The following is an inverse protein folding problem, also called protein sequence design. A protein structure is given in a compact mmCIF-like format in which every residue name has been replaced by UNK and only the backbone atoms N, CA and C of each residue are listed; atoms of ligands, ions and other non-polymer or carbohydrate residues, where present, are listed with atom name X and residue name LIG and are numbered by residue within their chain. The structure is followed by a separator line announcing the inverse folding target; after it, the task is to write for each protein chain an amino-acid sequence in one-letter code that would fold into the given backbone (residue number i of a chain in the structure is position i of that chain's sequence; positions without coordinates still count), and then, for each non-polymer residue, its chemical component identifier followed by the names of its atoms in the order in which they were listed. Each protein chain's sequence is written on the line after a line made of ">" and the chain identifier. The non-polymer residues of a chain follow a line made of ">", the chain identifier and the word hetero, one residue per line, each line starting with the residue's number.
data_IF_404226422460
#
_entry.id   IF_404226422460
#
_cell.length_a   1.000
_cell.length_b   1.000
_cell.length_c   1.000
_cell.angle_alpha   90.00
_cell.angle_beta   90.00
_cell.angle_gamma   90.00
#
_symmetry.space_group_name_H-M   'P 1'
#
loop_
_entity.id
_entity.type
_entity.pdbx_description
1 polymer ?
#
# COMPACT_ATOMS: atom_id res chain seq x y z
N UNK A 1 16.64 12.54 5.42
CA UNK A 1 15.92 13.69 4.83
C UNK A 1 14.34 13.98 5.64
N UNK A 2 14.30 15.40 5.99
CA UNK A 2 13.34 15.96 6.85
C UNK A 2 12.11 15.86 6.01
N UNK A 3 10.82 14.95 6.66
CA UNK A 3 9.56 14.88 6.04
C UNK A 3 8.32 16.02 6.28
N UNK A 4 7.93 16.21 5.43
CA UNK A 4 6.88 17.08 5.33
C UNK A 4 5.81 16.43 6.59
N UNK A 5 5.37 17.33 7.53
CA UNK A 5 4.54 16.40 8.44
C UNK A 5 2.78 16.43 8.01
N UNK A 6 2.33 15.77 7.97
CA UNK A 6 0.88 15.09 7.20
C UNK A 6 -0.53 16.66 7.40
N UNK A 7 -0.61 17.97 8.29
CA UNK A 7 -1.05 18.81 8.75
C UNK A 7 -0.31 19.44 7.78
N UNK A 8 0.93 19.60 7.76
CA UNK A 8 1.18 20.94 6.76
C UNK A 8 1.20 20.49 5.33
N UNK A 9 1.28 19.04 4.73
CA UNK A 9 0.86 18.36 3.66
C UNK A 9 -0.98 19.19 3.62
N UNK A 10 -1.92 18.72 4.43
CA UNK A 10 -3.19 18.61 4.14
C UNK A 10 -3.71 20.62 4.18
N UNK A 11 -2.63 21.46 5.02
CA UNK A 11 -2.70 22.59 5.29
C UNK A 11 -2.31 23.34 3.53
N UNK A 12 -1.54 22.54 2.67
CA UNK A 12 -1.02 23.43 1.75
C UNK A 12 -2.01 23.02 0.65
N UNK A 13 -3.03 21.79 0.41
CA UNK A 13 -3.80 21.84 -0.59
C UNK A 13 -4.76 22.60 -0.07
N UNK A 14 -5.31 22.28 1.13
CA UNK A 14 -6.60 23.46 1.03
C UNK A 14 -6.17 24.47 0.66
N UNK A 15 -5.07 25.09 0.98
CA UNK A 15 -4.90 26.68 0.41
C UNK A 15 -5.00 26.83 -0.89
N UNK A 16 -4.13 25.98 -1.56
CA UNK A 16 -4.21 25.60 -2.99
C UNK A 16 -5.59 26.15 -3.68
N UNK A 17 -6.18 25.18 -3.08
CA UNK A 17 -7.65 24.27 -3.68
C UNK A 17 -8.47 26.19 -3.60
N UNK A 18 -8.46 26.39 -2.28
CA UNK A 18 -8.78 27.79 -1.90
C UNK A 18 -8.52 29.16 -3.04
N UNK A 19 -7.05 28.62 -3.30
CA UNK A 19 -6.47 29.97 -4.56
C UNK A 19 -6.85 29.62 -5.89
N UNK A 20 -7.09 28.44 -6.29
CA UNK A 20 -7.87 28.33 -7.43
C UNK A 20 -9.11 28.54 -7.76
N UNK A 21 -9.76 28.39 -6.65
CA UNK A 21 -11.32 28.83 -6.64
C UNK A 21 -11.71 30.23 -6.91
N UNK A 22 -10.64 30.73 -5.85
CA UNK A 22 -10.95 32.48 -6.04
C UNK A 22 -10.44 32.75 -7.59
N UNK A 23 -9.55 32.32 -8.00
CA UNK A 23 -8.88 32.19 -9.45
C UNK A 23 -10.23 32.78 -10.39
N UNK A 24 -11.08 31.42 -10.03
CA UNK A 24 -12.46 31.04 -10.68
C UNK A 24 -13.74 31.84 -10.71
N UNK A 25 -13.43 32.48 -10.08
CA UNK A 25 -14.94 32.88 -9.29
C UNK A 25 -14.58 34.88 -9.27
N UNK A 26 -13.29 35.18 -8.88
CA UNK A 26 -13.12 37.05 -9.25
C UNK A 26 -12.20 37.34 -9.45
N UNK A 27 -12.05 38.47 -10.11
CA UNK A 27 -10.80 38.91 -10.82
C UNK A 27 -9.71 39.27 -9.68
N UNK A 28 -8.23 38.81 -10.75
CA UNK A 28 -7.49 39.35 -9.51
C UNK A 28 -7.01 40.17 -8.68
N UNK A 29 -7.67 41.13 -8.75
CA UNK A 29 -7.66 42.87 -7.75
C UNK A 29 -8.57 42.61 -6.68
N UNK A 30 -9.13 41.50 -6.79
CA UNK A 30 -10.68 41.36 -6.15
C UNK A 30 -9.58 40.83 -4.41
N UNK A 31 -9.91 41.65 -3.12
CA UNK A 31 -9.33 41.30 -1.68
C UNK A 31 -9.39 39.96 -1.46
N UNK A 32 -10.43 39.32 -1.66
CA UNK A 32 -10.62 37.30 -1.56
C UNK A 32 -9.20 37.00 -2.32
N UNK A 33 -9.16 37.15 -3.83
CA UNK A 33 -8.09 36.47 -4.60
C UNK A 33 -6.55 36.82 -3.68
N UNK A 34 -6.45 37.96 -3.39
CA UNK A 34 -5.31 38.37 -2.66
C UNK A 34 -5.07 37.55 -1.27
N UNK A 35 -6.01 37.95 -0.84
CA UNK A 35 -5.72 36.90 0.41
C UNK A 35 -5.25 35.41 0.60
N UNK A 36 -5.67 34.69 -0.19
CA UNK A 36 -5.58 33.71 -0.66
C UNK A 36 -4.01 33.46 -1.08
N UNK A 37 -3.85 33.63 -1.84
CA UNK A 37 -2.14 34.07 -2.12
C UNK A 37 -1.06 34.47 -1.26
N UNK A 38 -1.97 35.01 -0.18
CA UNK A 38 -1.01 36.06 0.73
C UNK A 38 -0.93 34.75 1.57
N UNK A 39 -2.11 33.72 2.01
CA UNK A 39 -1.93 32.24 3.19
C UNK A 39 -1.49 31.46 2.46
N UNK A 40 -1.35 31.33 1.21
CA UNK A 40 -0.67 30.03 0.50
C UNK A 40 0.73 30.54 0.61
N UNK A 41 0.95 31.62 -0.07
CA UNK A 41 2.55 32.14 -0.37
C UNK A 41 3.53 31.88 1.37
N UNK A 42 2.65 32.64 1.98
CA UNK A 42 3.07 32.02 3.47
C UNK A 42 3.21 30.49 4.01
N UNK A 43 2.41 29.73 3.78
CA UNK A 43 2.29 28.55 4.02
C UNK A 43 3.88 28.22 2.89
N UNK A 44 3.65 27.84 1.92
CA UNK A 44 5.09 27.51 1.21
C UNK A 44 5.98 28.17 1.24
N UNK A 45 6.23 29.17 1.77
CA UNK A 45 7.87 30.08 2.31
C UNK A 45 8.50 29.21 3.52
N UNK A 46 6.99 29.42 4.49
CA UNK A 46 7.42 28.26 5.68
C UNK A 46 7.36 27.01 5.25
N UNK A 47 7.14 26.17 4.37
CA UNK A 47 7.95 24.86 4.10
C UNK A 47 9.18 25.31 3.45
N UNK A 48 9.12 26.14 2.36
CA UNK A 48 10.57 25.72 2.19
C UNK A 48 11.57 25.98 2.72
N UNK A 49 11.64 27.17 4.14
CA UNK A 49 12.49 27.20 5.13
C UNK A 49 12.87 25.92 5.54
N UNK A 50 12.57 24.48 5.45
CA UNK A 50 13.05 23.16 5.95
C UNK A 50 12.75 22.62 5.21
N UNK A 51 12.75 22.49 3.57
CA UNK A 51 12.70 21.69 2.20
C UNK A 51 13.14 22.68 0.74
N UNK A 52 14.21 22.22 0.59
CA UNK A 52 14.70 22.68 -0.65
C UNK A 52 13.74 23.10 -1.97
N UNK A 53 12.80 22.44 -2.00
CA UNK A 53 11.83 21.98 -3.17
C UNK A 53 10.71 21.62 -2.06
N UNK A 54 9.47 21.96 -2.94
CA UNK A 54 8.24 21.15 -2.41
C UNK A 54 7.28 21.01 -3.81
N UNK A 55 6.61 19.88 -3.68
CA UNK A 55 6.47 18.63 -5.32
C UNK A 55 5.06 18.24 -4.86
N UNK A 56 4.05 18.77 -5.51
CA UNK A 56 2.42 18.34 -5.50
C UNK A 56 2.35 17.60 -6.76
N UNK A 57 1.35 17.14 -6.98
CA UNK A 57 0.93 16.44 -8.16
C UNK A 57 -0.21 15.17 -7.97
N UNK A 58 0.12 14.30 -9.12
CA UNK A 58 -1.04 13.73 -9.42
C UNK A 58 -0.69 12.33 -10.05
N UNK A 59 -0.68 11.18 -8.98
CA UNK A 59 -0.41 9.78 -9.66
C UNK A 59 -1.53 9.04 -9.84
N UNK A 60 -1.52 8.50 -10.60
CA UNK A 60 -2.28 7.54 -11.50
C UNK A 60 -4.21 8.39 -10.12
N UNK A 61 -4.37 9.28 -10.76
CA UNK A 61 -5.27 10.00 -10.51
C UNK A 61 -5.32 10.36 -8.49
N UNK A 62 -4.31 9.93 -8.04
CA UNK A 62 -3.99 10.48 -6.52
C UNK A 62 -3.52 11.57 -6.44
N UNK A 63 -3.79 12.81 -5.82
CA UNK A 63 -2.98 13.74 -5.08
C UNK A 63 -1.84 13.47 -4.61
N UNK A 64 -0.77 14.23 -4.38
CA UNK A 64 -0.03 14.07 -3.67
C UNK A 64 0.81 15.47 -3.07
N UNK A 65 1.33 15.54 -2.18
CA UNK A 65 2.19 16.72 -1.70
C UNK A 65 3.65 15.87 -0.89
N UNK A 66 4.40 15.90 -1.48
CA UNK A 66 6.29 15.45 -1.26
C UNK A 66 5.42 13.67 -1.18
N UNK A 67 6.01 13.24 0.12
CA UNK A 67 5.48 11.90 0.42
C UNK A 67 4.15 11.72 1.07
N UNK A 68 3.54 12.41 0.86
CA UNK A 68 2.00 12.20 1.05
C UNK A 68 1.00 11.72 0.55
N UNK A 69 0.56 10.91 -0.24
CA UNK A 69 -1.02 10.40 -1.15
C UNK A 69 -1.84 10.65 -0.24
N UNK A 70 -2.89 11.55 -1.25
CA UNK A 70 -4.36 11.57 -0.63
C UNK A 70 -4.94 10.47 -0.96
N UNK A 71 -5.27 9.18 -0.46
CA UNK A 71 -6.39 8.32 -1.41
C UNK A 71 -7.53 8.01 -0.83
N UNK A 72 -7.37 8.72 0.01
CA UNK A 72 -8.91 9.42 0.90
C UNK A 72 -9.40 10.80 0.39
N UNK A 73 -9.49 11.40 -0.42
CA UNK A 73 -9.41 12.87 -0.73
C UNK A 73 -10.28 13.51 -0.40
N UNK A 74 -10.46 14.17 0.65
CA UNK A 74 -11.44 15.65 0.77
C UNK A 74 -11.65 16.11 -0.72
N UNK A 75 -13.07 17.01 -0.89
CA UNK A 75 -13.57 17.63 -2.08
C UNK A 75 -11.62 18.64 -2.52
N UNK A 76 -11.26 19.05 -1.47
CA UNK A 76 -10.05 19.94 -2.17
C UNK A 76 -8.78 18.95 -3.07
N UNK A 77 -9.01 17.70 -2.11
CA UNK A 77 -7.43 16.93 -2.88
C UNK A 77 -8.60 16.36 -4.44
N UNK A 78 -9.59 16.05 -4.41
CA UNK A 78 -10.44 15.59 -6.03
C UNK A 78 -10.61 16.70 -6.41
N UNK A 79 -10.49 17.80 -6.29
CA UNK A 79 -10.69 19.25 -6.96
C UNK A 79 -9.25 19.03 -7.82
N UNK A 80 -8.05 19.27 -7.10
CA UNK A 80 -7.03 19.74 -7.38
C UNK A 80 -6.03 18.22 -8.04
N UNK A 81 -6.61 16.94 -8.10
CA UNK A 81 -6.49 16.21 -8.70
C UNK A 81 -7.09 15.75 -10.07
N UNK A 82 -8.10 16.37 -9.96
CA UNK A 82 -9.03 16.56 -11.19
C UNK A 82 -8.67 17.78 -12.15
N UNK A 83 -7.99 18.82 -11.37
CA UNK A 83 -7.22 20.22 -12.51
C UNK A 83 -6.26 19.55 -12.62
N UNK A 84 -5.21 19.39 -12.06
CA UNK A 84 -3.99 18.33 -12.65
C UNK A 84 -3.83 17.68 -13.89
N UNK A 85 -4.56 16.62 -13.93
CA UNK A 85 -5.13 15.33 -14.57
C UNK A 85 -5.57 15.84 -16.08
N UNK A 86 -6.30 17.39 -15.72
CA UNK A 86 -7.06 17.57 -16.85
C UNK A 86 -6.13 18.84 -17.68
N UNK A 87 -5.06 18.97 -17.17
CA UNK A 87 -4.27 19.86 -17.80
C UNK A 87 -3.03 19.19 -17.94
N UNK A 88 -3.09 17.54 -18.03
CA UNK A 88 -1.51 16.83 -18.38
C UNK A 88 -0.47 17.45 -17.69
N UNK A 89 -0.50 17.64 -15.93
CA UNK A 89 -0.04 18.02 -15.16
C UNK A 89 0.79 16.94 -14.50
N UNK A 90 1.58 15.84 -14.93
CA UNK A 90 1.80 15.56 -13.14
C UNK A 90 2.50 15.92 -12.17
N UNK A 91 3.25 16.86 -11.99
CA UNK A 91 3.72 17.04 -10.88
C UNK A 91 4.23 18.74 -11.05
N UNK A 92 4.31 19.43 -10.29
CA UNK A 92 4.66 20.70 -9.92
C UNK A 92 5.62 21.05 -8.67
N UNK A 93 6.43 21.58 -9.07
CA UNK A 93 7.81 21.89 -7.75
C UNK A 93 8.07 23.17 -7.54
N UNK A 94 7.53 23.41 -6.39
CA UNK A 94 7.92 25.09 -5.97
C UNK A 94 9.27 24.78 -4.56
N UNK A 95 10.51 25.92 -5.46
CA UNK A 95 11.29 26.28 -4.99
C UNK A 95 11.69 27.30 -4.11
N UNK A 96 12.77 27.02 -3.28
CA UNK A 96 13.44 28.63 -2.49
C UNK A 96 13.09 29.73 -3.43
N UNK A 97 12.70 30.51 -3.07
CA UNK A 97 12.39 32.11 -3.41
C UNK A 97 11.52 32.28 -4.22
N UNK A 98 10.60 31.41 -4.04
CA UNK A 98 9.24 31.81 -4.95
C UNK A 98 8.18 32.72 -4.00
N UNK A 99 7.66 33.58 -5.15
CA UNK A 99 6.79 34.68 -4.72
C UNK A 99 5.56 34.23 -4.34
N UNK A 100 4.88 35.11 -3.71
CA UNK A 100 2.93 34.91 -4.23
C UNK A 100 2.62 35.49 -5.25
N UNK A 101 3.27 36.09 -5.85
CA UNK A 101 2.76 36.68 -7.16
C UNK A 101 3.52 35.70 -8.68
N UNK A 102 4.37 35.37 -7.99
CA UNK A 102 4.36 34.10 -9.20
C UNK A 102 3.42 32.56 -9.18
N UNK A 103 2.94 32.46 -7.51
CA UNK A 103 2.12 31.33 -7.30
C UNK A 103 0.71 31.92 -8.00
N UNK A 104 0.62 33.15 -7.54
CA UNK A 104 -0.99 34.28 -8.47
C UNK A 104 -1.04 33.51 -9.96
N UNK A 105 0.07 33.72 -10.52
CA UNK A 105 -0.27 33.79 -12.12
C UNK A 105 0.48 31.95 -12.40
N UNK A 106 1.09 31.54 -11.66
CA UNK A 106 1.00 29.91 -11.88
C UNK A 106 -0.25 29.32 -12.23
N UNK A 107 -1.32 29.89 -10.84
CA UNK A 107 -2.67 29.47 -10.64
C UNK A 107 -3.45 29.87 -11.88
N UNK A 108 -3.23 31.13 -12.32
CA UNK A 108 -3.81 31.87 -13.25
C UNK A 108 -3.94 30.66 -14.90
N UNK A 109 -1.98 30.24 -14.70
CA UNK A 109 -2.53 29.46 -16.23
C UNK A 109 -2.77 28.32 -16.23
N UNK A 110 -2.35 27.72 -14.95
CA UNK A 110 -3.27 25.94 -14.17
C UNK A 110 -4.44 26.35 -15.04
N UNK A 111 -5.32 27.46 -14.66
CA UNK A 111 -6.79 27.45 -14.52
C UNK A 111 -7.50 27.67 -16.07
N UNK A 112 -6.63 28.47 -16.73
CA UNK A 112 -6.87 28.11 -18.27
C UNK A 112 -7.28 27.08 -18.85
N UNK A 113 -7.78 26.95 -19.79
CA UNK A 113 -8.08 25.57 -20.38
C UNK A 113 -7.47 25.99 -21.75
N UNK A 114 -7.16 26.62 -22.53
CA UNK A 114 -6.01 27.05 -23.67
C UNK A 114 -4.82 26.44 -23.00
N UNK A 115 -4.23 26.05 -22.23
CA UNK A 115 -2.67 25.61 -21.74
C UNK A 115 -3.01 24.62 -21.32
N UNK A 116 -2.34 23.39 -21.56
CA UNK A 116 -2.19 22.21 -21.07
C UNK A 116 -0.65 21.56 -21.68
N UNK A 117 -0.70 20.33 -20.95
CA UNK A 117 1.15 19.85 -20.85
C UNK A 117 2.37 20.70 -21.29
N UNK A 118 3.02 20.62 -22.19
CA UNK A 118 3.69 21.16 -22.71
C UNK A 118 3.86 22.84 -22.84
N UNK A 119 2.42 23.53 -23.64
CA UNK A 119 2.01 24.57 -23.72
C UNK A 119 2.34 25.62 -22.63
N UNK A 120 1.16 24.45 -21.47
CA UNK A 120 1.44 25.40 -20.04
C UNK A 120 2.79 25.12 -19.13
N UNK A 121 4.00 24.66 -19.87
CA UNK A 121 5.17 24.54 -19.23
C UNK A 121 6.21 25.89 -19.86
N UNK A 122 5.77 25.65 -20.95
CA UNK A 122 5.75 26.91 -21.91
C UNK A 122 5.48 27.88 -21.47
N UNK A 123 4.31 28.59 -21.16
CA UNK A 123 4.07 29.68 -20.88
C UNK A 123 4.44 29.79 -19.18
N UNK A 124 4.50 29.16 -18.55
CA UNK A 124 5.58 29.30 -17.61
C UNK A 124 6.35 30.27 -17.12
N UNK A 125 7.38 29.29 -18.08
CA UNK A 125 8.42 30.07 -18.45
C UNK A 125 8.41 31.43 -19.25
N UNK A 126 7.26 31.25 -19.83
CA UNK A 126 7.81 33.18 -20.77
C UNK A 126 6.79 33.88 -19.49
N UNK A 127 6.58 33.83 -18.49
CA UNK A 127 5.86 34.31 -17.73
C UNK A 127 6.66 34.96 -16.53
N UNK A 128 7.79 34.41 -16.97
CA UNK A 128 9.09 34.48 -16.12
C UNK A 128 8.91 34.17 -14.67
N UNK A 129 8.30 33.48 -14.54
CA UNK A 129 8.21 32.30 -13.25
C UNK A 129 9.37 30.87 -12.93
N UNK A 130 9.87 31.44 -12.32
CA UNK A 130 11.37 31.09 -12.40
C UNK A 130 11.60 29.72 -10.96
N UNK A 131 11.03 30.43 -9.98
CA UNK A 131 10.73 29.06 -8.91
C UNK A 131 9.73 28.55 -8.52
N UNK A 132 8.77 28.41 -10.05
CA UNK A 132 7.95 26.90 -10.14
C UNK A 132 8.27 26.43 -11.34
N UNK A 133 8.54 25.01 -10.95
CA UNK A 133 8.38 24.09 -12.48
C UNK A 133 7.30 23.01 -12.90
N UNK A 134 6.69 22.87 -13.63
CA UNK A 134 5.56 22.05 -14.00
C UNK A 134 6.52 20.79 -14.72
N UNK A 135 6.12 19.49 -14.48
CA UNK A 135 6.16 18.29 -14.62
C UNK A 135 5.02 17.44 -15.50
N UNK A 136 5.69 17.21 -17.25
CA UNK A 136 4.79 16.76 -17.89
C UNK A 136 4.70 15.09 -18.19
N UNK A 137 3.98 14.64 -18.15
CA UNK A 137 3.54 13.18 -17.76
C UNK A 137 4.52 12.47 -19.78
N UNK A 138 5.65 12.38 -19.79
CA UNK A 138 6.22 11.95 -20.86
C UNK A 138 7.28 11.49 -20.44
N UNK A 139 8.16 10.15 -19.88
CA UNK A 139 9.22 9.75 -20.10
C UNK A 139 10.29 10.06 -19.48
N UNK A 140 10.37 10.07 -17.71
CA UNK A 140 11.32 10.89 -17.14
C UNK A 140 10.86 11.44 -16.24
N UNK A 141 11.15 11.73 -15.32
CA UNK A 141 12.26 10.73 -13.99
C UNK A 141 12.63 10.78 -12.58
N UNK A 142 12.69 9.83 -11.88
CA UNK A 142 13.52 9.52 -10.64
C UNK A 142 14.24 8.75 -10.36
N UNK A 143 15.65 8.80 -10.60
CA UNK A 143 16.37 8.14 -10.31
C UNK A 143 16.93 6.44 -9.89
N UNK A 144 16.06 6.31 -10.84
CA UNK A 144 16.19 4.13 -11.33
C UNK A 144 17.46 3.74 -11.64
N UNK A 145 18.54 3.19 -10.57
CA UNK A 145 19.79 2.95 -11.51
C UNK A 145 19.70 2.37 -12.67
N UNK A 146 20.75 2.97 -13.03
CA UNK A 146 20.93 2.23 -14.52
C UNK A 146 20.30 0.74 -14.85
N UNK A 147 19.98 1.03 -16.23
CA UNK A 147 19.15 -0.39 -17.08
C UNK A 147 20.55 -1.44 -17.15
N UNK A 148 20.92 -2.31 -16.15
CA UNK A 148 21.47 -3.70 -16.04
C UNK A 148 21.28 -4.07 -14.78
N UNK A 149 20.14 -3.32 -13.65
CA UNK A 149 19.76 -3.81 -12.42
C UNK A 149 18.04 -4.36 -11.96
N UNK A 150 17.19 -3.15 -13.43
CA UNK A 150 15.80 -3.54 -12.88
C UNK A 150 15.49 -4.34 -12.62
N UNK A 151 15.80 -5.87 -13.50
CA UNK A 151 14.90 -7.25 -12.91
C UNK A 151 14.61 -7.80 -12.13
N UNK A 152 14.98 -7.02 -10.71
CA UNK A 152 15.29 -7.39 -9.42
C UNK A 152 14.64 -6.54 -8.13
N UNK A 153 13.87 -5.54 -8.50
CA UNK A 153 13.67 -4.51 -7.69
C UNK A 153 12.49 -5.14 -6.47
N UNK A 154 12.07 -5.63 -5.76
CA UNK A 154 10.75 -6.44 -4.99
C UNK A 154 10.46 -4.98 -4.71
N UNK A 155 10.55 -4.07 -4.17
CA UNK A 155 9.63 -3.00 -3.74
C UNK A 155 9.11 -2.19 -5.50
N UNK A 156 9.40 -2.30 -6.68
CA UNK A 156 8.99 -1.58 -7.73
C UNK A 156 7.90 -2.84 -8.48
N UNK A 157 8.06 -4.25 -8.05
CA UNK A 157 7.59 -5.22 -8.58
C UNK A 157 6.54 -5.55 -7.42
N UNK A 158 6.24 -4.80 -6.29
CA UNK A 158 5.25 -4.90 -5.43
C UNK A 158 4.21 -3.85 -6.09
N UNK A 159 4.49 -2.56 -6.38
CA UNK A 159 3.90 -1.42 -6.61
C UNK A 159 3.48 -1.48 -8.13
N UNK A 160 4.01 -2.54 -8.99
CA UNK A 160 3.29 -2.72 -10.12
C UNK A 160 2.05 -4.13 -9.87
N UNK A 161 2.68 -5.08 -9.09
CA UNK A 161 1.72 -6.08 -8.91
C UNK A 161 0.01 -5.24 -7.80
N UNK A 162 0.15 -3.87 -7.04
CA UNK A 162 -0.51 -2.68 -6.97
C UNK A 162 -1.12 -2.22 -7.98
N UNK A 163 -0.61 -1.45 -8.74
CA UNK A 163 -1.22 -1.24 -10.13
C UNK A 163 -2.09 -2.04 -11.13
N UNK A 164 -1.76 -2.90 -11.23
CA UNK A 164 -2.34 -3.96 -11.90
C UNK A 164 -3.35 -4.37 -11.43
N UNK A 165 -3.51 -5.13 -10.03
CA UNK A 165 -4.49 -5.69 -9.43
C UNK A 165 -5.80 -4.60 -9.16
N UNK A 166 -5.28 -3.55 -9.09
CA UNK A 166 -6.29 -2.63 -8.62
C UNK A 166 -7.07 -1.90 -10.34
N UNK A 167 -6.22 -1.87 -11.44
CA UNK A 167 -7.01 -1.76 -12.73
C UNK A 167 -7.75 -2.84 -13.26
N UNK A 168 -7.56 -4.46 -12.84
CA UNK A 168 -8.01 -5.33 -12.87
C UNK A 168 -9.51 -5.59 -12.18
N UNK A 169 -9.32 -5.54 -11.07
CA UNK A 169 -10.72 -4.63 -10.24
C UNK A 169 -11.28 -3.96 -11.04
N UNK A 170 -10.96 -2.98 -11.26
CA UNK A 170 -11.69 -1.80 -11.40
C UNK A 170 -12.16 -2.39 -13.13
N UNK A 171 -11.53 -2.80 -14.12
CA UNK A 171 -12.29 -3.54 -15.21
C UNK A 171 -13.33 -4.38 -15.07
N UNK A 172 -13.41 -5.54 -13.72
CA UNK A 172 -14.45 -6.23 -13.66
C UNK A 172 -15.56 -5.18 -13.15
N UNK A 173 -15.41 -4.76 -12.00
CA UNK A 173 -16.59 -3.50 -11.99
C UNK A 173 -17.22 -2.67 -13.19
N UNK A 174 -16.27 -2.74 -14.07
CA UNK A 174 -17.24 -2.39 -15.25
C UNK A 174 -17.61 -2.95 -16.38
N UNK A 175 -17.82 -4.40 -15.88
CA UNK A 175 -18.45 -5.32 -16.37
C UNK A 175 -17.74 -6.29 -17.72
N UNK A 176 -16.30 -5.67 -17.97
CA UNK A 176 -14.88 -5.77 -18.70
C UNK A 176 -14.33 -7.31 -17.85
N UNK A 177 -13.93 -7.88 -19.13
CA UNK A 177 -12.91 -9.42 -18.47
C UNK A 177 -11.69 -8.65 -18.76
N UNK A 178 -10.67 -8.70 -18.15
CA UNK A 178 -9.39 -7.91 -17.61
C UNK A 178 -8.87 -9.25 -18.39
N UNK A 179 -7.42 -8.87 -19.31
CA UNK A 179 -6.16 -9.71 -19.38
C UNK A 179 -5.31 -10.58 -18.56
N UNK A 180 -5.27 -11.87 -18.11
CA UNK A 180 -4.69 -12.00 -16.83
C UNK A 180 -2.88 -11.77 -17.04
N UNK A 181 -2.70 -11.69 -18.53
CA UNK A 181 -1.06 -12.05 -18.65
C UNK A 181 -0.57 -11.14 -17.96
N UNK A 182 -0.67 -9.70 -17.67
CA UNK A 182 0.05 -8.76 -16.97
C UNK A 182 0.67 -8.84 -15.41
N UNK A 183 -0.54 -9.47 -14.79
CA UNK A 183 -0.65 -10.07 -13.54
C UNK A 183 0.36 -11.09 -13.51
N UNK A 184 0.24 -12.63 -14.70
CA UNK A 184 1.32 -13.11 -14.46
C UNK A 184 2.52 -13.49 -14.64
N UNK A 185 2.54 -12.33 -15.14
CA UNK A 185 4.60 -11.41 -15.64
C UNK A 185 4.80 -11.56 -14.22
N UNK A 186 4.33 -10.85 -13.45
CA UNK A 186 4.24 -9.89 -12.13
C UNK A 186 4.48 -11.29 -11.27
N UNK A 187 3.20 -12.36 -11.13
CA UNK A 187 3.52 -13.40 -10.16
C UNK A 187 5.00 -14.00 -10.77
N UNK A 188 5.04 -14.51 -12.02
CA UNK A 188 6.25 -15.20 -12.24
C UNK A 188 7.92 -14.68 -11.68
N UNK A 189 7.79 -13.24 -11.54
CA UNK A 189 8.86 -12.30 -11.74
C UNK A 189 8.93 -12.70 -9.44
N UNK A 190 7.59 -12.57 -8.95
CA UNK A 190 7.53 -12.58 -7.40
C UNK A 190 7.98 -13.95 -6.83
N UNK A 191 7.80 -15.20 -7.75
CA UNK A 191 7.30 -16.50 -7.56
C UNK A 191 9.37 -16.55 -7.44
N UNK A 192 10.00 -16.28 -8.66
CA UNK A 192 11.26 -16.24 -8.63
C UNK A 192 12.21 -15.42 -7.84
N UNK A 193 11.79 -14.51 -7.41
CA UNK A 193 11.79 -13.67 -5.94
C UNK A 193 11.91 -14.61 -4.90
N UNK A 194 10.73 -15.28 -4.39
CA UNK A 194 10.42 -15.57 -3.40
C UNK A 194 11.42 -17.21 -3.54
N UNK A 195 11.84 -18.11 -4.44
CA UNK A 195 12.59 -19.34 -4.50
C UNK A 195 14.21 -18.96 -3.93
N UNK A 196 14.28 -17.52 -4.33
CA UNK A 196 15.76 -16.56 -4.19
C UNK A 196 15.93 -16.59 -2.68
N UNK A 197 15.20 -15.44 -2.40
CA UNK A 197 15.34 -14.76 -0.93
C UNK A 197 13.49 -14.26 -0.50
N UNK A 198 13.23 -14.83 0.36
CA UNK A 198 11.93 -14.97 1.02
C UNK A 198 11.38 -13.80 1.72
N UNK A 199 12.90 -13.48 2.30
CA UNK A 199 12.34 -12.59 3.58
C UNK A 199 12.14 -11.25 2.57
N UNK A 200 12.73 -10.92 1.74
CA UNK A 200 12.19 -9.38 0.93
C UNK A 200 11.18 -9.09 0.39
N UNK A 201 10.07 -10.04 -0.14
CA UNK A 201 8.74 -9.79 0.08
C UNK A 201 7.71 -9.81 1.00
N UNK A 202 7.98 -11.01 1.37
CA UNK A 202 7.26 -10.83 3.15
C UNK A 202 7.97 -9.71 3.39
N UNK A 203 8.78 -9.05 3.40
CA UNK A 203 8.87 -7.58 4.49
C UNK A 203 8.21 -6.78 3.93
N UNK A 204 8.16 -6.06 2.46
CA UNK A 204 7.09 -5.64 1.76
C UNK A 204 5.47 -5.76 1.88
N UNK A 205 5.59 -6.98 1.73
CA UNK A 205 4.01 -7.35 1.96
C UNK A 205 3.37 -6.89 3.75
N UNK A 206 4.56 -6.72 4.38
CA UNK A 206 4.01 -6.73 5.94
C UNK A 206 4.31 -4.88 6.31
N UNK A 207 4.56 -4.34 5.32
CA UNK A 207 4.82 -2.79 4.83
C UNK A 207 3.16 -2.39 5.15
N UNK A 208 2.81 -1.26 5.91
CA UNK A 208 1.63 -1.57 6.04
C UNK A 208 0.95 0.23 5.45
N UNK A 209 0.76 0.43 4.40
CA UNK A 209 -0.14 1.58 3.75
C UNK A 209 -1.59 1.85 3.96
N UNK A 210 -1.99 2.91 4.52
CA UNK A 210 -3.12 2.66 5.34
C UNK A 210 -4.75 2.76 4.77
N UNK A 211 -4.00 3.41 3.17
CA UNK A 211 -5.15 4.33 2.51
C UNK A 211 -6.03 3.59 1.87
N UNK A 212 -5.60 2.05 1.59
CA UNK A 212 -6.22 1.26 0.09
C UNK A 212 -6.27 -0.08 0.62
N UNK A 213 -6.80 -0.10 1.98
CA UNK A 213 -7.53 -1.40 2.20
C UNK A 213 -6.95 -2.79 1.76
N UNK A 214 -8.54 -2.79 0.57
CA UNK A 214 -8.92 -3.96 -0.19
C UNK A 214 -7.75 -4.46 -1.24
N UNK A 215 -6.65 -3.55 -2.20
CA UNK A 215 -6.09 -3.92 -3.08
C UNK A 215 -4.29 -4.40 -2.67
N UNK A 216 -4.31 -3.54 -1.50
CA UNK A 216 -3.29 -4.16 -0.76
C UNK A 216 -3.35 -5.01 0.06
N UNK A 217 -4.30 -5.71 0.21
CA UNK A 217 -5.21 -6.68 0.84
C UNK A 217 -5.16 -7.74 0.00
N UNK A 218 -5.52 -7.84 -1.02
CA UNK A 218 -5.08 -8.76 -2.34
C UNK A 218 -3.78 -9.12 -2.61
N UNK A 219 -2.93 -7.97 -3.12
CA UNK A 219 -1.50 -8.14 -3.06
C UNK A 219 -0.65 -8.83 -2.02
N UNK A 220 -1.40 -8.68 -0.64
CA UNK A 220 -0.39 -9.36 0.15
C UNK A 220 -1.07 -10.24 0.56
N UNK A 221 -2.16 -10.77 0.38
CA UNK A 221 -2.51 -12.28 0.51
C UNK A 221 -1.67 -12.81 -0.81
N UNK A 222 -1.85 -12.59 -1.60
CA UNK A 222 -0.64 -13.24 -2.85
C UNK A 222 0.62 -13.69 -2.46
N UNK A 223 1.39 -12.23 -2.02
CA UNK A 223 2.64 -12.75 -1.27
C UNK A 223 2.71 -14.03 -0.29
N UNK A 224 2.23 -13.49 0.42
CA UNK A 224 2.24 -14.54 1.81
C UNK A 224 1.89 -15.84 1.36
N UNK A 225 0.82 -16.27 0.02
CA UNK A 225 0.23 -16.93 0.06
C UNK A 225 1.53 -18.14 -0.84
N UNK A 226 2.13 -17.33 -1.70
CA UNK A 226 3.26 -17.97 -2.40
C UNK A 226 4.74 -17.99 -1.04
N UNK A 227 4.53 -17.41 -0.65
CA UNK A 227 6.05 -17.58 0.80
C UNK A 227 5.69 -18.72 1.17
N UNK A 228 4.53 -19.07 1.64
CA UNK A 228 3.20 -20.36 2.82
C UNK A 228 4.03 -21.01 2.16
N UNK A 229 3.39 -21.09 0.58
CA UNK A 229 3.67 -22.30 -0.97
C UNK A 229 5.05 -22.78 -0.82
N UNK A 230 6.09 -21.48 -0.83
CA UNK A 230 6.91 -22.29 -0.71
C UNK A 230 7.80 -22.54 0.41
N UNK A 231 7.71 -22.00 1.53
CA UNK A 231 7.87 -22.61 2.72
C UNK A 231 7.06 -24.33 3.28
N UNK A 232 6.19 -24.27 2.54
CA UNK A 232 5.32 -25.88 2.15
C UNK A 232 5.49 -26.82 1.38
N UNK A 233 6.91 -26.50 0.53
CA UNK A 233 7.64 -27.25 -0.53
C UNK A 233 6.90 -27.32 -1.69
N UNK A 234 6.15 -26.31 -2.47
CA UNK A 234 5.28 -26.20 -3.88
C UNK A 234 6.73 -25.40 -4.71
N UNK A 235 6.82 -26.00 -6.00
CA UNK A 235 7.79 -25.63 -7.00
C UNK A 235 7.21 -24.14 -7.51
N UNK A 236 8.28 -23.60 -8.26
CA UNK A 236 8.08 -22.32 -8.69
C UNK A 236 6.80 -22.42 -9.44
N UNK A 237 6.36 -23.49 -10.61
CA UNK A 237 5.32 -23.15 -11.17
C UNK A 237 3.95 -23.36 -10.84
N UNK A 238 4.07 -24.17 -9.60
CA UNK A 238 2.82 -24.39 -8.51
C UNK A 238 2.63 -22.83 -7.82
N UNK A 239 3.78 -22.09 -7.33
CA UNK A 239 3.79 -20.72 -6.65
C UNK A 239 2.98 -19.88 -7.56
N UNK A 240 3.39 -19.74 -9.47
CA UNK A 240 2.55 -18.81 -9.81
C UNK A 240 1.02 -19.23 -9.37
N UNK A 241 0.31 -20.36 -10.23
CA UNK A 241 -0.48 -20.58 -9.90
C UNK A 241 -1.44 -20.15 -8.55
N UNK A 242 -0.72 -20.48 -7.46
CA UNK A 242 -1.11 -19.96 -6.37
C UNK A 242 -0.87 -18.24 -6.11
N UNK A 243 0.03 -17.76 -6.62
CA UNK A 243 0.00 -16.22 -6.57
C UNK A 243 -1.10 -15.75 -7.45
N UNK A 244 -1.35 -16.65 -8.46
CA UNK A 244 -2.41 -15.66 -9.41
C UNK A 244 -4.08 -15.83 -8.31
N UNK A 245 -4.14 -17.21 -7.71
CA UNK A 245 -5.10 -17.31 -7.08
C UNK A 245 -5.35 -16.73 -6.07
N UNK A 246 -4.59 -16.34 -5.11
CA UNK A 246 -4.03 -15.12 -4.12
C UNK A 246 -4.24 -13.72 -4.58
N UNK A 247 -4.10 -13.37 -5.68
CA UNK A 247 -4.53 -12.04 -5.97
C UNK A 247 -5.68 -11.85 -6.80
N UNK A 248 -6.47 -12.80 -7.04
CA UNK A 248 -7.92 -12.94 -7.54
C UNK A 248 -8.65 -13.27 -6.26
N UNK A 249 -8.44 -14.19 -5.47
CA UNK A 249 -9.34 -14.30 -4.21
C UNK A 249 -10.71 -13.41 -3.96
N UNK A 250 -10.40 -12.27 -4.07
CA UNK A 250 -11.06 -11.06 -3.92
C UNK A 250 -12.03 -10.33 -4.68
N UNK A 251 -11.61 -10.88 -5.86
CA UNK A 251 -11.98 -10.76 -7.22
C UNK A 251 -13.93 -10.00 -7.46
N UNK A 252 -14.79 -11.41 -6.69
CA UNK A 252 -15.89 -11.10 -7.00
C UNK A 252 -16.43 -9.91 -5.89
N UNK A 253 -15.96 -9.32 -4.98
CA UNK A 253 -16.24 -8.05 -4.09
C UNK A 253 -16.80 -7.19 -4.87
N UNK A 254 -15.67 -7.25 -5.93
CA UNK A 254 -16.89 -6.24 -7.07
C UNK A 254 -18.15 -6.33 -7.64
N UNK A 255 -18.91 -7.32 -6.98
CA UNK A 255 -20.00 -7.52 -7.48
C UNK A 255 -20.87 -7.55 -6.26
N UNK A 256 -20.45 -7.18 -5.12
CA UNK A 256 -20.81 -6.64 -3.60
C UNK A 256 -21.33 -5.20 -3.98
N UNK A 257 -22.76 -4.70 -3.68
CA UNK A 257 -23.16 -3.25 -3.39
C UNK A 257 -22.00 -3.00 -2.38
N UNK A 258 -21.67 -1.32 -2.66
CA UNK A 258 -21.23 -0.95 -1.73
C UNK A 258 -21.52 -0.39 -0.64
N UNK A 259 -22.84 0.06 -0.14
CA UNK A 259 -23.31 -0.06 0.89
C UNK A 259 -22.64 -0.68 1.81
N UNK A 260 -22.62 -2.23 1.44
CA UNK A 260 -22.80 -3.43 2.10
C UNK A 260 -21.23 -3.72 2.18
N UNK A 261 -20.30 -3.81 1.35
CA UNK A 261 -18.87 -3.69 0.90
C UNK A 261 -18.16 -2.74 1.85
N UNK A 262 -18.88 -1.24 2.20
CA UNK A 262 -17.86 -0.57 2.96
C UNK A 262 -18.90 -0.06 4.40
N UNK A 263 -19.46 -0.80 4.66
CA UNK A 263 -20.52 -0.54 5.90
C UNK A 263 -20.05 -0.41 7.26
N UNK A 264 -20.26 0.89 7.75
CA UNK A 264 -19.67 1.69 9.26
C UNK A 264 -20.43 0.19 10.58
N UNK A 265 -20.31 -0.42 10.46
CA UNK A 265 -20.60 -1.81 11.53
C UNK A 265 -20.92 -3.28 10.99
N UNK A 266 -21.48 -3.91 11.81
CA UNK A 266 -21.64 -5.81 11.77
C UNK A 266 -22.92 -5.36 10.75
N UNK A 267 -22.55 -6.59 9.59
CA UNK A 267 -23.58 -6.89 8.46
C UNK A 267 -24.62 -7.56 9.13
N UNK A 268 -25.64 -7.04 8.57
CA UNK A 268 -27.00 -8.32 9.03
C UNK A 268 -27.05 -9.37 8.13
N UNK A 269 -27.90 -10.17 9.12
CA UNK A 269 -27.80 -11.34 7.95
C UNK A 269 -27.76 -11.38 6.68
N UNK A 270 -28.63 -10.95 5.85
CA UNK A 270 -29.05 -10.68 5.02
C UNK A 270 -28.17 -9.70 3.82
N UNK A 271 -27.28 -9.20 4.44
CA UNK A 271 -26.10 -8.49 4.10
C UNK A 271 -25.04 -9.18 4.24
N UNK A 272 -24.96 -10.14 5.23
CA UNK A 272 -23.53 -11.16 4.90
C UNK A 272 -24.25 -12.26 3.82
N UNK A 273 -25.50 -12.67 3.94
CA UNK A 273 -25.62 -13.72 2.88
C UNK A 273 -25.37 -13.06 1.52
N UNK A 274 -25.20 -11.91 1.36
CA UNK A 274 -25.01 -11.03 -0.03
C UNK A 274 -23.37 -11.05 -0.05
N UNK A 275 -22.95 -10.70 0.89
CA UNK A 275 -21.22 -10.80 1.26
C UNK A 275 -20.50 -12.28 0.54
N UNK A 276 -21.11 -13.21 0.89
CA UNK A 276 -20.54 -14.27 0.77
C UNK A 276 -20.56 -14.73 -0.35
N UNK A 277 -21.31 -14.52 -1.46
CA UNK A 277 -21.62 -14.88 -2.98
C UNK A 277 -20.06 -14.24 -3.80
N UNK A 278 -19.19 -13.22 -2.85
CA UNK A 278 -18.39 -12.73 -3.64
C UNK A 278 -17.32 -13.99 -4.06
N UNK A 279 -17.22 -14.94 -3.22
CA UNK A 279 -16.42 -16.46 -3.64
C UNK A 279 -16.77 -17.00 -5.14
N UNK A 280 -18.31 -17.14 -5.16
CA UNK A 280 -18.81 -17.64 -6.48
C UNK A 280 -18.71 -16.76 -7.37
N UNK A 281 -18.84 -15.70 -7.31
CA UNK A 281 -18.95 -14.63 -8.48
C UNK A 281 -17.27 -14.36 -8.99
N UNK A 282 -16.27 -14.35 -7.84
CA UNK A 282 -14.86 -14.73 -7.88
C UNK A 282 -14.64 -15.42 -9.19
N UNK A 283 -14.77 -16.92 -8.56
CA UNK A 283 -14.56 -17.58 -9.42
C UNK A 283 -15.25 -18.06 -10.82
N UNK A 284 -16.32 -17.45 -11.02
CA UNK A 284 -16.81 -17.53 -12.18
C UNK A 284 -15.67 -16.14 -12.81
N UNK A 285 -15.66 -15.18 -12.67
CA UNK A 285 -14.81 -14.04 -13.30
C UNK A 285 -13.85 -15.00 -14.00
N UNK A 286 -12.77 -15.40 -12.65
CA UNK A 286 -12.26 -16.13 -13.16
C UNK A 286 -11.76 -17.17 -13.81
N UNK A 287 -13.02 -18.03 -14.02
CA UNK A 287 -13.12 -18.88 -15.08
C UNK A 287 -13.31 -18.36 -16.43
N UNK A 288 -13.54 -17.90 -16.79
CA UNK A 288 -14.05 -16.52 -17.79
C UNK A 288 -12.98 -15.69 -18.33
N UNK A 289 -11.76 -15.45 -17.37
CA UNK A 289 -10.38 -14.85 -17.79
C UNK A 289 -9.36 -15.76 -18.62
N UNK A 290 -9.36 -15.33 -20.10
CA UNK A 290 -8.27 -15.60 -20.66
C UNK A 290 -6.72 -16.27 -19.92
N UNK A 291 -6.70 -17.43 -20.32
CA UNK A 291 -5.13 -17.61 -19.57
C UNK A 291 -5.13 -18.81 -18.38
N UNK A 292 -6.11 -18.28 -17.63
CA UNK A 292 -6.62 -18.39 -16.14
C UNK A 292 -7.27 -19.93 -16.22
N UNK A 293 -5.86 -20.68 -15.11
CA UNK A 293 -6.37 -22.66 -15.38
C UNK A 293 -7.66 -22.56 -13.92
N UNK A 294 -8.26 -23.41 -14.49
CA UNK A 294 -9.51 -24.53 -13.66
C UNK A 294 -9.15 -24.44 -12.34
N UNK A 295 -8.17 -24.84 -11.66
CA UNK A 295 -7.44 -24.82 -10.51
C UNK A 295 -7.22 -23.80 -9.76
N UNK A 296 -7.11 -22.32 -10.26
CA UNK A 296 -7.15 -20.72 -9.83
C UNK A 296 -8.62 -20.70 -9.57
N UNK A 297 -9.70 -20.80 -10.24
CA UNK A 297 -10.75 -20.50 -9.93
C UNK A 297 -11.64 -21.38 -9.20
N UNK A 298 -11.12 -22.69 -9.03
CA UNK A 298 -11.24 -23.44 -7.73
C UNK A 298 -10.70 -22.94 -6.27
N UNK A 299 -9.30 -22.13 -6.48
CA UNK A 299 -8.93 -21.63 -5.00
C UNK A 299 -9.55 -20.62 -4.83
N UNK A 300 -10.23 -19.74 -5.68
CA UNK A 300 -11.09 -18.51 -5.72
C UNK A 300 -11.93 -18.80 -4.88
N UNK A 301 -13.11 -19.96 -5.16
CA UNK A 301 -14.35 -20.05 -4.67
C UNK A 301 -14.00 -20.31 -3.21
N UNK A 302 -12.76 -21.36 -3.09
CA UNK A 302 -12.67 -22.20 -1.73
C UNK A 302 -11.96 -21.77 -0.58
N UNK A 303 -11.24 -20.57 -0.91
CA UNK A 303 -10.87 -19.81 0.43
C UNK A 303 -11.49 -19.35 1.48
N UNK A 304 -12.57 -19.53 1.41
CA UNK A 304 -13.33 -19.41 2.89
C UNK A 304 -13.99 -20.69 3.35
N UNK A 305 -13.71 -22.09 2.67
CA UNK A 305 -13.96 -22.93 3.10
C UNK A 305 -13.33 -23.13 4.34
N UNK A 306 -13.45 -24.22 5.24
CA UNK A 306 -12.65 -24.23 6.81
C UNK A 306 -11.97 -25.71 6.73
N UNK A 307 -10.96 -25.62 6.98
CA UNK A 307 -10.39 -26.99 7.13
C UNK A 307 -11.40 -28.13 7.92
N UNK A 308 -12.05 -27.72 8.54
CA UNK A 308 -13.45 -29.18 9.26
C UNK A 308 -14.15 -28.67 7.74
N UNK A 309 -14.30 -28.35 6.97
CA UNK A 309 -15.18 -28.35 5.46
C UNK A 309 -16.38 -27.70 6.03
N UNK A 310 -16.18 -26.89 7.25
CA UNK A 310 -17.59 -25.60 7.01
C UNK A 310 -17.10 -24.54 6.49
N UNK A 311 -18.04 -23.50 6.72
CA UNK A 311 -17.50 -22.22 5.69
C UNK A 311 -18.72 -22.16 4.92
N UNK A 312 -18.21 -21.07 3.64
CA UNK A 312 -19.00 -21.38 2.84
C UNK A 312 -18.31 -20.73 1.41
N UNK A 313 -18.95 -20.74 -0.42
CA UNK A 313 -19.85 -21.02 0.02
C UNK A 313 -20.49 -22.60 -0.21
N UNK A 314 -21.33 -23.07 -0.13
CA UNK A 314 -21.98 -24.75 0.22
C UNK A 314 -21.30 -25.42 -1.27
N UNK A 315 -21.50 -24.42 -2.27
CA UNK A 315 -21.35 -25.05 -3.67
C UNK A 315 -19.40 -25.62 -3.64
N UNK A 316 -18.62 -25.28 -2.80
CA UNK A 316 -17.08 -25.36 -2.68
C UNK A 316 -17.52 -26.45 -1.52
N UNK A 317 -17.85 -27.06 -0.70
CA UNK A 317 -17.80 -27.69 0.49
C UNK A 317 -17.49 -29.40 0.00
N UNK A 318 -18.45 -29.79 -1.21
CA UNK A 318 -17.71 -30.76 -2.21
C UNK A 318 -17.30 -30.95 -2.84
N UNK A 319 -15.99 -30.13 -2.88
CA UNK A 319 -14.92 -30.15 -3.96
C UNK A 319 -13.54 -31.09 -3.38
N UNK A 320 -12.79 -31.99 -3.87
CA UNK A 320 -11.71 -31.87 -3.20
C UNK A 320 -10.78 -31.48 -2.17
N UNK A 321 -10.11 -31.73 -1.14
CA UNK A 321 -8.68 -30.86 -0.34
C UNK A 321 -7.91 -30.41 -1.69
N UNK A 322 -8.15 -29.21 -1.95
CA UNK A 322 -7.05 -28.15 -2.67
C UNK A 322 -6.15 -27.40 -1.76
N UNK A 323 -4.66 -27.79 -2.00
CA UNK A 323 -3.96 -27.30 -0.85
C UNK A 323 -3.92 -25.55 -1.10
N UNK A 324 -4.27 -24.82 -2.46
CA UNK A 324 -4.64 -23.21 -2.75
C UNK A 324 -5.29 -22.95 -1.82
N UNK A 325 -6.49 -23.55 -1.48
CA UNK A 325 -7.27 -23.16 -0.92
C UNK A 325 -6.73 -23.04 0.93
N UNK A 326 -6.37 -24.08 1.14
CA UNK A 326 -5.94 -23.64 2.54
C UNK A 326 -5.01 -23.05 2.59
N UNK A 327 -4.04 -22.49 2.04
CA UNK A 327 -2.82 -21.68 1.88
C UNK A 327 -3.60 -20.42 2.02
N UNK A 328 -4.15 -20.39 1.28
CA UNK A 328 -4.99 -18.89 0.79
C UNK A 328 -5.73 -18.04 2.16
N UNK A 329 -6.34 -19.44 2.52
CA UNK A 329 -7.15 -19.60 3.68
C UNK A 329 -6.56 -18.84 4.92
N UNK A 330 -5.02 -19.41 5.31
CA UNK A 330 -4.12 -18.91 6.11
C UNK A 330 -3.49 -17.37 6.19
N UNK A 331 -2.70 -17.43 4.81
CA UNK A 331 -2.59 -15.98 4.13
C UNK A 331 -3.58 -14.69 4.67
N UNK A 332 -5.16 -14.74 4.33
CA UNK A 332 -5.96 -14.28 4.28
C UNK A 332 -6.38 -13.92 5.84
N UNK A 333 -6.39 -15.12 6.54
CA UNK A 333 -6.74 -14.98 7.72
C UNK A 333 -5.65 -14.01 8.33
N UNK A 334 -4.43 -14.04 8.20
CA UNK A 334 -3.77 -13.44 8.99
C UNK A 334 -3.36 -11.64 8.19
N UNK A 335 -3.48 -11.28 6.85
CA UNK A 335 -3.82 -10.23 5.93
C UNK A 335 -4.79 -9.39 7.52
N UNK A 336 -5.79 -10.22 7.14
CA UNK A 336 -7.16 -9.96 7.78
C UNK A 336 -7.30 -9.78 9.31
N UNK A 337 -6.51 -10.12 10.00
CA UNK A 337 -6.28 -9.68 11.24
C UNK A 337 -5.08 -8.85 11.91
N UNK A 338 -4.17 -8.80 10.95
CA UNK A 338 -3.17 -7.50 11.01
C UNK A 338 -3.41 -6.13 10.58
N UNK A 339 -4.15 -6.01 9.55
CA UNK A 339 -4.84 -5.24 8.85
C UNK A 339 -5.69 -4.02 9.43
N UNK A 340 -5.51 -2.75 9.68
CA UNK A 340 -6.70 -2.00 10.46
C UNK A 340 -7.81 -1.83 9.43
N UNK A 341 -8.97 -2.04 10.48
CA UNK A 341 -10.27 -1.94 9.89
C UNK A 341 -10.84 -0.88 10.46
N UNK A 342 -12.17 -0.60 9.67
CA UNK A 342 -12.84 1.28 9.94
C UNK A 342 -13.62 0.42 11.72
N UNK A 343 -13.69 -0.87 11.88
CA UNK A 343 -14.19 -1.46 13.53
C UNK A 343 -12.94 -2.12 14.49
N UNK A 344 -11.92 -2.03 14.52
CA UNK A 344 -10.90 -3.16 15.15
C UNK A 344 -9.52 -2.71 14.71
N UNK A 345 -9.43 -2.28 15.73
CA UNK A 345 -7.55 -1.93 15.62
C UNK A 345 -6.71 -3.56 15.01
N UNK A 346 -5.82 -3.28 14.61
CA UNK A 346 -5.05 -4.82 14.21
C UNK A 346 -4.30 -5.25 15.17
N UNK A 347 -4.56 -6.73 14.93
CA UNK A 347 -3.62 -7.44 16.31
C UNK A 347 -1.70 -7.06 15.46
N UNK A 348 -1.00 -6.95 16.71
CA UNK A 348 0.17 -6.69 16.18
C UNK A 348 0.80 -7.97 15.86
N UNK A 349 2.15 -8.47 15.17
CA UNK A 349 2.04 -9.83 14.25
C UNK A 349 2.03 -10.86 15.33
N UNK A 350 2.62 -10.96 16.48
CA UNK A 350 2.67 -12.29 17.39
C UNK A 350 1.31 -12.53 17.60
N UNK A 351 0.31 -11.65 18.31
CA UNK A 351 -1.08 -11.77 18.48
C UNK A 351 -1.75 -12.49 17.46
N UNK A 352 -1.68 -12.02 16.02
CA UNK A 352 -2.39 -12.64 15.42
C UNK A 352 -1.57 -14.07 14.79
N UNK A 353 -0.25 -14.59 15.32
CA UNK A 353 0.52 -15.81 14.81
C UNK A 353 -0.46 -16.48 16.01
N UNK A 354 -0.72 -16.22 17.19
CA UNK A 354 -1.19 -16.62 18.52
C UNK A 354 -2.84 -17.51 18.44
N UNK A 355 -3.30 -16.37 17.22
CA UNK A 355 -4.82 -16.24 16.85
C UNK A 355 -4.99 -17.71 16.04
N UNK A 356 -4.19 -17.65 14.52
CA UNK A 356 -4.06 -18.51 14.25
C UNK A 356 -3.48 -20.19 14.37
N UNK A 357 -2.71 -19.88 15.46
CA UNK A 357 -2.32 -21.33 16.21
C UNK A 357 -4.01 -21.99 16.80
N UNK A 358 -4.59 -20.82 17.34
CA UNK A 358 -5.66 -21.18 18.54
C UNK A 358 -7.11 -21.76 16.89
N UNK A 359 -6.90 -21.10 15.49
CA UNK A 359 -7.69 -21.78 14.45
C UNK A 359 -7.09 -22.79 13.88
N UNK A 360 -6.06 -23.54 13.80
CA UNK A 360 -5.33 -24.78 13.52
C UNK A 360 -6.30 -25.91 13.79
N UNK A 361 -6.52 -26.69 12.88
CA UNK A 361 -7.08 -28.24 12.98
C UNK A 361 -8.79 -28.13 13.12
N UNK A 362 -9.21 -27.05 12.71
CA UNK A 362 -10.96 -26.36 12.67
C UNK A 362 -10.98 -25.49 11.52
N UNK A 363 -10.32 -24.60 11.59
CA UNK A 363 -10.82 -23.27 10.52
C UNK A 363 -9.59 -23.51 9.41
N UNK A 364 -8.17 -23.55 10.15
CA UNK A 364 -7.56 -23.94 9.18
C UNK A 364 -6.34 -25.04 9.44
N UNK A 365 -5.73 -25.34 8.48
CA UNK A 365 -4.90 -26.28 8.26
C UNK A 365 -3.42 -26.59 9.58
N UNK A 366 -3.58 -27.38 10.30
CA UNK A 366 -2.42 -27.14 11.28
C UNK A 366 -1.04 -27.16 10.88
N UNK A 367 -0.81 -27.95 9.66
CA UNK A 367 0.80 -27.87 9.20
C UNK A 367 1.12 -26.59 8.66
N UNK A 368 -0.32 -26.18 8.10
CA UNK A 368 -0.01 -24.94 6.95
C UNK A 368 0.64 -24.00 8.06
N UNK A 369 -0.54 -23.64 9.51
CA UNK A 369 -0.31 -22.32 9.89
C UNK A 369 1.12 -22.89 10.84
N UNK A 370 1.22 -24.22 11.21
CA UNK A 370 2.95 -24.10 11.95
C UNK A 370 3.86 -23.85 10.69
N UNK A 371 4.20 -24.16 9.80
CA UNK A 371 4.94 -23.46 8.60
C UNK A 371 5.02 -21.89 8.60
N UNK A 372 3.67 -21.40 8.42
CA UNK A 372 3.24 -20.19 8.52
C UNK A 372 4.16 -19.51 9.42
N UNK A 373 3.70 -20.36 10.70
CA UNK A 373 4.66 -19.62 12.10
C UNK A 373 6.00 -19.48 12.22
N UNK A 374 6.33 -20.87 11.37
CA UNK A 374 8.46 -21.01 11.17
C UNK A 374 8.55 -19.74 10.23
N UNK A 375 7.65 -19.54 9.02
CA UNK A 375 8.05 -18.84 8.07
C UNK A 375 8.39 -17.40 8.46
N UNK A 376 7.59 -16.86 9.33
CA UNK A 376 6.99 -15.92 10.31
C UNK A 376 8.05 -15.27 11.27
N UNK A 377 8.88 -16.37 11.94
CA UNK A 377 9.88 -16.86 12.46
C UNK A 377 9.26 -16.29 14.05
N UNK A 378 10.13 -16.12 14.72
CA UNK A 378 9.86 -15.54 16.37
C UNK A 378 9.17 -14.07 16.50
N UNK A 379 10.15 -12.85 15.50
CA UNK A 379 10.04 -11.61 15.61
C UNK A 379 9.64 -11.46 14.82
N UNK A 380 8.55 -11.61 13.40
CA UNK A 380 8.28 -10.89 12.30
C UNK A 380 8.06 -9.25 12.11
N UNK A 381 8.54 -9.07 10.43
CA UNK A 381 8.55 -7.29 10.35
C UNK A 381 7.56 -6.88 10.91
N UNK A 382 7.58 -5.70 11.77
CA UNK A 382 6.60 -4.61 12.66
C UNK A 382 6.56 -5.01 13.82
N UNK A 383 7.23 -6.17 14.25
CA UNK A 383 7.94 -6.16 15.72
C UNK A 383 8.25 -5.53 16.60
N UNK A 384 8.24 -4.44 17.50
CA UNK A 384 8.48 -3.69 18.41
C UNK A 384 9.19 -4.47 19.56
N UNK A 385 10.53 -4.50 19.94
CA UNK A 385 11.34 -4.71 21.05
C UNK A 385 12.17 -4.20 21.81
N UNK A 386 12.51 -4.72 22.77
CA UNK A 386 13.27 -4.41 23.60
C UNK A 386 14.25 -5.14 23.94
N UNK A 387 15.43 -4.56 23.69
CA UNK A 387 17.27 -5.13 23.20
C UNK A 387 17.53 -4.91 25.22
N UNK A 388 18.50 -5.80 25.08
CA UNK A 388 19.25 -6.08 26.73
C UNK A 388 19.77 -4.51 27.27
N UNK A 389 20.10 -3.78 25.73
CA UNK A 389 21.13 -2.41 26.11
C UNK A 389 20.10 -1.74 27.09
N UNK A 390 17.79 -1.97 26.65
CA UNK A 390 17.25 -1.49 27.24
C UNK A 390 16.95 -0.08 25.98
N UNK A 391 17.50 -0.07 24.78
CA UNK A 391 17.23 0.36 23.86
C UNK A 391 15.48 -0.35 22.88
N UNK A 392 14.50 0.54 22.33
CA UNK A 392 13.32 0.15 21.80
C UNK A 392 13.70 0.23 19.97
N UNK A 393 13.41 -1.07 19.66
CA UNK A 393 13.90 -1.46 17.95
C UNK A 393 12.19 -2.07 17.70
N UNK A 394 12.39 -1.64 16.08
CA UNK A 394 10.97 -2.25 15.07
C UNK A 394 11.90 -3.72 13.96
N UNK A 395 11.69 -4.38 14.16
CA UNK A 395 11.61 -5.54 13.39
C UNK A 395 11.94 -5.02 11.90
N UNK A 396 12.40 -5.05 10.95
CA UNK A 396 12.12 -4.81 9.56
C UNK A 396 12.58 -5.49 8.60
N UNK A 397 13.74 -6.56 9.43
CA UNK A 397 13.94 -7.77 8.13
C UNK A 397 14.40 -9.09 9.39
N UNK A 398 13.52 -10.35 9.03
CA UNK A 398 13.21 -10.88 9.83
C UNK A 398 14.69 -12.08 9.79
N UNK A 399 15.40 -13.20 10.80
CA UNK A 399 16.58 -13.69 10.98
C UNK A 399 15.72 -15.18 10.35
N UNK A 400 15.27 -15.27 9.16
CA UNK A 400 15.35 -16.96 8.73
C UNK A 400 15.90 -18.48 9.47
N UNK A 401 17.05 -17.96 9.96
CA UNK A 401 17.97 -19.11 11.10
C UNK A 401 17.44 -18.99 12.23
N UNK A 402 17.48 -20.22 13.06
CA UNK A 402 17.25 -20.32 14.46
C UNK A 402 17.96 -19.71 15.41
N UNK A 403 18.76 -18.77 15.15
CA UNK A 403 19.22 -17.79 16.05
C UNK A 403 18.39 -16.82 16.79
N UNK A 404 16.72 -16.55 16.50
CA UNK A 404 16.69 -15.32 16.70
C UNK A 404 17.23 -14.18 16.68
N UNK A 405 17.57 -13.80 15.72
CA UNK A 405 18.79 -12.12 15.76
C UNK A 405 18.35 -11.71 14.26
N UNK A 406 17.15 -11.02 14.18
CA UNK A 406 16.69 -10.23 12.76
C UNK A 406 17.25 -8.86 13.31
N UNK A 407 17.25 -8.32 11.75
CA UNK A 407 17.82 -6.82 11.62
C UNK A 407 16.35 -5.41 11.97
N UNK A 408 17.24 -5.27 13.51
CA UNK A 408 16.48 -3.57 13.68
C UNK A 408 16.66 -3.00 13.17
N UNK A 409 15.70 -1.20 13.03
CA UNK A 409 16.00 0.15 13.22
C UNK A 409 15.86 0.44 14.94
N UNK A 410 16.73 1.05 15.16
CA UNK A 410 16.77 1.11 17.11
C UNK A 410 15.81 2.50 17.19
N UNK A 411 14.64 2.85 17.61
CA UNK A 411 13.77 4.09 17.60
C UNK A 411 13.93 4.80 18.64
N UNK A 412 14.41 4.16 19.94
CA UNK A 412 14.42 4.49 21.33
C UNK A 412 15.75 4.44 21.80
N UNK A 413 16.26 5.48 22.35
CA UNK A 413 17.56 5.09 23.09
C UNK A 413 17.06 4.59 24.18
N UNK A 414 17.88 4.27 25.64
CA UNK A 414 17.53 3.24 26.95
C UNK A 414 16.96 4.26 27.76
N UNK A 415 17.17 5.77 27.46
CA UNK A 415 16.25 6.74 28.47
C UNK A 415 14.85 7.10 27.80
N UNK A 416 14.61 6.43 26.51
CA UNK A 416 13.15 6.42 26.10
C UNK A 416 13.30 7.53 24.82
N UNK A 417 14.39 8.15 24.69
CA UNK A 417 14.15 9.30 23.83
C UNK A 417 14.42 8.70 22.12
N UNK A 418 13.31 9.34 21.42
CA UNK A 418 13.19 9.01 19.82
C UNK A 418 14.66 8.97 19.35
N UNK A 419 14.94 8.33 18.21
CA UNK A 419 16.15 8.34 17.58
C UNK A 419 15.75 8.51 16.40
N UNK A 420 16.38 10.01 15.80
CA UNK A 420 16.38 10.29 14.10
C UNK A 420 17.73 10.84 13.30
N UNK A 421 17.72 10.52 12.56
CA UNK A 421 17.21 8.60 11.95
C UNK A 421 17.55 7.48 12.94
N UNK A 422 16.72 6.54 12.90
CA UNK A 422 17.07 5.51 13.79
C UNK A 422 17.64 4.27 12.90
N UNK A 423 19.14 4.25 13.73
CA UNK A 423 20.07 3.20 13.18
C UNK A 423 19.70 1.99 12.85
N UNK A 424 19.91 1.22 12.09
CA UNK A 424 20.04 -0.33 11.62
C UNK A 424 21.04 -1.12 12.23
N UNK A 425 20.74 -1.99 13.01
CA UNK A 425 21.30 -2.93 13.16
C UNK A 425 21.39 -4.52 12.98
N UNK A 426 22.09 -4.97 12.59
CA UNK A 426 21.85 -6.57 11.96
C UNK A 426 22.04 -7.58 13.57
N UNK A 427 21.34 -8.10 14.23
CA UNK A 427 21.59 -8.60 15.37
C UNK A 427 22.52 -10.13 14.79
N UNK A 428 22.37 -10.65 13.56
CA UNK A 428 23.07 -11.79 13.31
C UNK A 428 24.59 -11.79 13.19
N UNK A 429 24.54 -10.46 12.86
CA UNK A 429 25.82 -9.73 12.65
C UNK A 429 26.73 -9.67 14.14
N UNK A 430 26.27 -8.75 14.98
CA UNK A 430 26.49 -7.80 16.58
C UNK A 430 26.55 -9.09 17.22
N UNK A 431 27.76 -9.22 17.68
CA UNK A 431 27.90 -9.98 19.11
C UNK A 431 27.60 -8.95 20.85
N UNK A 432 26.88 -10.03 21.54
CA UNK A 432 26.34 -9.42 22.73
C UNK A 432 25.17 -8.32 22.51
N UNK A 433 24.23 -8.03 22.19
CA UNK A 433 22.73 -7.48 21.70
C UNK A 433 21.49 -8.49 21.46
N UNK A 434 20.62 -9.15 22.36
CA UNK A 434 19.49 -9.49 21.92
C UNK A 434 18.12 -9.20 22.37
N UNK A 435 17.57 -9.59 21.74
CA UNK A 435 15.70 -9.40 21.98
C UNK A 435 15.73 -9.97 23.72
N UNK A 436 15.02 -9.37 24.37
CA UNK A 436 14.52 -9.32 25.95
C UNK A 436 12.85 -8.59 26.03
N UNK A 437 12.33 -8.55 25.41
CA UNK A 437 10.79 -8.45 25.52
C UNK A 437 10.44 -7.86 23.82
N UNK A 438 8.88 -8.64 23.81
CA UNK A 438 7.91 -7.36 22.88
C UNK A 438 7.91 -6.68 23.58
N UNK A 439 7.28 -5.34 23.07
CA UNK A 439 6.88 -4.16 23.47
C UNK A 439 5.10 -3.96 22.83
N UNK A 440 4.27 -3.36 23.17
CA UNK A 440 3.21 -3.69 23.18
C UNK A 440 3.05 -1.98 21.94
N UNK A 441 2.98 -1.83 21.00
CA UNK A 441 2.90 -0.87 20.53
C UNK A 441 2.34 0.45 20.66
N UNK A 442 0.76 -0.13 21.44
CA UNK A 442 -0.88 0.73 21.54
C UNK A 442 -0.15 1.30 23.02
N UNK A 443 0.56 0.74 23.49
CA UNK A 443 1.22 1.31 25.37
C UNK A 443 2.41 2.10 24.71
N UNK A 444 2.43 3.02 23.60
CA UNK A 444 3.79 3.45 23.37
C UNK A 444 3.57 4.42 22.00
N UNK A 445 3.73 5.63 22.06
CA UNK A 445 4.09 6.72 21.39
C UNK A 445 4.57 6.70 19.68
N UNK A 446 5.15 5.03 19.67
CA UNK A 446 5.80 4.93 18.37
C UNK A 446 5.25 4.03 17.72
N UNK A 447 4.87 5.18 16.55
CA UNK A 447 4.70 4.50 15.31
C UNK A 447 5.43 3.49 14.48
N UNK A 448 5.10 2.15 14.58
CA UNK A 448 5.84 1.20 13.92
C UNK A 448 6.23 1.64 12.54
N UNK A 449 4.92 1.91 11.70
CA UNK A 449 5.24 1.89 10.23
C UNK A 449 6.20 3.39 9.31
N UNK A 450 6.58 4.35 10.51
CA UNK A 450 7.36 4.75 10.01
C UNK A 450 8.42 4.93 10.02
N UNK A 451 8.88 3.47 10.76
CA UNK A 451 10.25 3.11 10.43
C UNK A 451 10.33 1.81 9.39
N UNK A 452 9.18 1.43 8.90
CA UNK A 452 8.83 0.18 8.13
C UNK A 452 9.37 0.89 6.60
N UNK A 453 8.77 1.77 5.98
CA UNK A 453 9.26 2.11 4.99
C UNK A 453 10.68 2.79 4.59
#
# INVERSE_FOLDING_TARGET
>A
MIRIAQPQAQRFVLLLAGAVRAVLLYPGSHPAVVQQFTHLGDHVAELLRAYPEVRIGVIDGVFFCENHLFFTPTAAEEELASLFTNRHVEAVAFRAGVTPLEIERFVELLTRREFLGERLAAEVQRAGIAAISVELGGSGATEVPSPGDEEHDPGATYREALHVVTGLFSEVEKGRLPSSDKLRGIVDRMATMIMQDRATLLGLAMIKDYDNYTFHHSVNVGILSMSLGAAAGLQRDELGELGMAGFLHDVGKTRVEKAILNKPGRLSSDEYERMKRHSEEGARIVDEMPGVGERIARAVLGHHIRFDRAGYPESARALAFDRFCDIIAVADCYDAITTLRVYKSPLNPKDALLKLRSLAGSHLDSGLVQAFTEMMGRFPVGTLVRLDTNEVAVVFRPDPSAGERPAVKVVADPSGRLLEPAPVRDLARETGTRIVAVVDPLMTVIDVNRYLG
#
